data_IF_481261768447
#
_entry.id   IF_481261768447
#
_cell.length_a   1.000
_cell.length_b   1.000
_cell.length_c   1.000
_cell.angle_alpha   90.00
_cell.angle_beta   90.00
_cell.angle_gamma   90.00
#
_symmetry.space_group_name_H-M   'P 1'
#
loop_
_entity.id
_entity.type
_entity.pdbx_description
1 polymer ?
#
# COMPACT_ATOMS: atom_id res chain seq x y z
N UNK A 1 14.09 8.76 15.01
CA UNK A 1 14.35 8.24 13.88
C UNK A 1 13.65 7.31 13.05
N UNK A 2 14.01 7.36 11.85
CA UNK A 2 13.22 7.18 10.97
C UNK A 2 12.48 5.41 11.03
N UNK A 3 10.82 5.22 10.40
CA UNK A 3 10.76 3.13 10.62
C UNK A 3 10.27 3.25 9.40
N UNK A 4 10.98 2.64 8.67
CA UNK A 4 10.21 1.83 7.29
C UNK A 4 9.76 0.42 7.50
N UNK A 5 8.45 -0.12 7.02
CA UNK A 5 7.71 -1.35 7.40
C UNK A 5 7.88 -1.58 5.85
N UNK A 6 8.19 -3.22 5.63
CA UNK A 6 7.89 -3.63 4.46
C UNK A 6 7.19 -5.07 4.75
N UNK A 7 5.95 -5.02 3.91
CA UNK A 7 4.83 -6.10 4.04
C UNK A 7 4.60 -6.56 2.97
N UNK A 8 4.92 -8.31 2.61
CA UNK A 8 3.79 -8.39 1.31
C UNK A 8 2.19 -8.91 1.89
N UNK A 9 1.20 -8.31 1.32
CA UNK A 9 -0.04 -8.50 2.07
C UNK A 9 -0.65 -9.59 1.74
N UNK A 10 0.09 -10.27 -0.33
CA UNK A 10 -0.64 -11.19 -0.63
C UNK A 10 -2.44 -10.78 -0.88
N UNK A 11 -2.54 -9.83 -1.08
CA UNK A 11 -3.69 -9.26 -1.90
C UNK A 11 -4.49 -8.04 -0.67
N UNK A 12 -4.61 -7.16 -0.38
CA UNK A 12 -4.95 -5.68 0.13
C UNK A 12 -6.33 -5.95 0.75
N UNK A 13 -7.51 -6.29 0.10
CA UNK A 13 -8.73 -6.65 0.54
C UNK A 13 -8.88 -7.73 1.46
N UNK A 14 -7.79 -8.72 1.04
CA UNK A 14 -7.89 -9.94 1.83
C UNK A 14 -7.47 -9.75 3.43
N UNK A 15 -6.29 -8.91 3.68
CA UNK A 15 -5.00 -8.37 4.46
C UNK A 15 -6.58 -7.53 5.41
N UNK A 16 -7.67 -6.45 5.05
CA UNK A 16 -8.42 -5.99 4.83
C UNK A 16 -9.46 -6.63 6.18
N UNK A 17 -9.97 -7.55 5.27
CA UNK A 17 -10.87 -8.74 6.05
C UNK A 17 -10.32 -9.47 6.68
N UNK A 18 -9.03 -9.65 6.97
CA UNK A 18 -8.47 -10.47 8.57
C UNK A 18 -7.66 -9.70 9.19
N UNK A 19 -8.09 -8.32 9.83
CA UNK A 19 -7.63 -7.26 10.01
C UNK A 19 -6.02 -6.83 10.53
N UNK A 20 -5.81 -7.18 8.93
CA UNK A 20 -4.04 -7.01 8.86
C UNK A 20 -3.80 -5.31 8.70
N UNK A 21 -4.83 -4.32 8.54
CA UNK A 21 -4.57 -3.23 8.69
C UNK A 21 -4.35 -2.46 9.87
N UNK A 22 -5.39 -2.87 10.92
CA UNK A 22 -5.11 -2.56 12.06
C UNK A 22 -3.73 -2.63 12.55
N UNK A 23 -3.12 -3.98 12.41
CA UNK A 23 -1.89 -4.28 12.77
C UNK A 23 -0.94 -3.59 12.40
N UNK A 24 -1.07 -3.05 11.12
CA UNK A 24 -0.01 -1.64 10.42
C UNK A 24 -0.31 -0.72 10.98
N UNK A 25 -1.58 -0.06 11.29
CA UNK A 25 -1.03 0.96 12.14
C UNK A 25 -0.38 0.99 13.15
N UNK A 26 -0.77 0.06 13.89
CA UNK A 26 -0.28 0.07 15.35
C UNK A 26 1.35 -0.31 15.40
N UNK A 27 1.75 -0.44 14.00
CA UNK A 27 3.41 -0.35 14.21
C UNK A 27 3.86 1.41 13.71
N UNK A 28 3.06 2.21 13.70
CA UNK A 28 3.32 3.63 13.78
C UNK A 28 4.49 3.86 12.80
N UNK A 29 4.61 3.02 11.84
CA UNK A 29 6.21 3.54 10.29
C UNK A 29 5.50 4.45 10.10
N UNK A 30 6.66 4.99 9.43
CA UNK A 30 7.08 6.28 8.92
C UNK A 30 6.77 6.21 7.16
N UNK A 31 7.19 5.07 7.37
CA UNK A 31 7.02 4.67 5.89
C UNK A 31 6.40 2.81 5.64
N UNK A 32 5.29 2.43 5.11
CA UNK A 32 4.91 1.10 4.89
C UNK A 32 4.83 0.93 3.31
N UNK A 33 5.80 0.04 2.88
CA UNK A 33 5.76 -0.75 1.44
C UNK A 33 5.23 -1.90 1.70
N UNK A 34 4.72 -2.17 0.69
CA UNK A 34 3.33 -2.81 0.39
C UNK A 34 3.87 -3.60 -0.63
N UNK A 35 3.68 -4.96 -0.77
CA UNK A 35 4.06 -5.86 -1.38
C UNK A 35 2.76 -6.54 -1.90
N UNK A 36 2.61 -7.45 -3.39
CA UNK A 36 1.56 -8.09 -4.34
C UNK A 36 0.32 -7.62 -3.85
N UNK A 37 -0.23 -5.84 -3.35
CA UNK A 37 -1.31 -5.42 -3.82
C UNK A 37 -2.46 -5.96 -4.38
N UNK A 38 -2.12 -6.36 -5.28
CA UNK A 38 -3.56 -7.19 -6.35
C UNK A 38 -4.76 -6.32 -6.20
N UNK A 39 -4.70 -5.15 -6.52
CA UNK A 39 -5.63 -4.06 -6.52
C UNK A 39 -5.42 -3.07 -7.85
N UNK A 40 -6.45 -2.54 -7.94
CA UNK A 40 -6.70 -1.49 -8.90
C UNK A 40 -6.32 0.06 -7.98
N UNK A 41 -6.29 0.83 -8.10
CA UNK A 41 -6.06 2.24 -7.69
C UNK A 41 -7.14 2.20 -6.82
N UNK A 42 -8.75 2.65 -7.76
CA UNK A 42 -9.63 2.56 -6.58
C UNK A 42 -9.84 1.82 -5.70
N UNK A 43 -9.60 0.51 -6.12
CA UNK A 43 -9.62 -0.50 -4.90
C UNK A 43 -9.23 -0.50 -3.95
N UNK A 44 -7.62 -0.23 -4.14
CA UNK A 44 -6.62 0.34 -3.17
C UNK A 44 -6.94 1.25 -2.07
N UNK A 45 -7.48 2.48 -2.43
CA UNK A 45 -7.86 3.60 -2.27
C UNK A 45 -9.36 3.47 -0.78
N UNK A 46 -9.96 2.52 -1.84
CA UNK A 46 -11.93 2.55 -0.80
C UNK A 46 -11.08 1.85 0.43
N UNK A 47 -10.33 0.57 0.34
CA UNK A 47 -9.77 -0.04 1.36
C UNK A 47 -8.75 0.88 2.10
N UNK A 48 -8.31 1.14 1.76
CA UNK A 48 -7.57 2.54 3.26
C UNK A 48 -7.95 3.50 3.66
N UNK A 49 -9.45 4.01 2.85
CA UNK A 49 -10.06 5.18 3.18
C UNK A 49 -11.14 4.25 4.30
N UNK A 50 -11.24 3.10 4.79
CA UNK A 50 -12.22 2.30 5.31
C UNK A 50 -11.41 2.23 6.56
N UNK A 51 -10.03 2.31 6.58
CA UNK A 51 -9.08 2.25 7.28
C UNK A 51 -8.49 3.03 8.51
N UNK A 52 -7.30 2.20 9.53
CA UNK A 52 -7.27 3.69 10.48
C UNK A 52 -5.46 4.04 9.48
N UNK A 53 -5.72 4.02 8.47
CA UNK A 53 -4.14 4.28 7.16
C UNK A 53 -5.11 5.28 6.77
N UNK A 54 -6.33 5.75 6.66
CA UNK A 54 -6.66 6.46 5.37
C UNK A 54 -6.10 8.02 5.47
N UNK A 55 -5.71 8.27 6.74
CA UNK A 55 -4.83 9.62 6.96
C UNK A 55 -3.21 9.63 6.12
N UNK A 56 -3.03 8.22 5.52
CA UNK A 56 -1.81 8.29 4.78
C UNK A 56 -1.59 8.59 3.17
N UNK A 57 -0.45 9.27 2.62
CA UNK A 57 -0.66 9.54 1.71
C UNK A 57 0.14 8.54 0.72
N UNK A 58 -1.28 7.67 -0.30
CA UNK A 58 -0.64 6.87 -1.11
C UNK A 58 0.12 7.13 -2.18
N UNK A 59 0.70 5.47 -2.57
CA UNK A 59 1.29 5.73 -3.84
C UNK A 59 1.26 4.21 -4.76
N UNK A 60 1.19 3.97 -5.55
CA UNK A 60 0.99 2.79 -6.31
C UNK A 60 1.30 2.70 -7.60
N UNK A 61 2.07 1.27 -7.42
CA UNK A 61 1.78 0.93 -8.89
C UNK A 61 1.58 -0.07 -9.57
N UNK A 62 0.18 -0.61 -9.68
CA UNK A 62 -0.26 -2.17 -10.28
C UNK A 62 0.17 -2.59 -10.89
N UNK A 63 0.12 -3.57 -11.27
CA UNK A 63 0.41 -4.81 -12.11
C UNK A 63 -0.81 -5.00 -13.56
N UNK A 64 -0.18 -4.99 -14.53
CA UNK A 64 -1.09 -4.78 -15.77
C UNK A 64 -2.24 -5.75 -15.88
N UNK A 65 -1.93 -7.08 -15.10
CA UNK A 65 -2.53 -8.08 -15.07
C UNK A 65 -3.52 -7.91 -13.84
N UNK A 66 -5.03 -7.45 -14.05
CA UNK A 66 -5.92 -7.66 -12.72
C UNK A 66 -5.49 -8.96 -11.78
N UNK A 67 -5.81 -8.59 -11.20
CA UNK A 67 -5.55 -9.43 -9.43
C UNK A 67 -4.21 -9.84 -9.41
N UNK A 68 -3.18 -9.65 -9.89
CA UNK A 68 -1.53 -9.95 -9.59
C UNK A 68 -0.68 -9.16 -9.16
N UNK A 69 0.20 -9.33 -8.62
CA UNK A 69 1.28 -8.26 -8.00
C UNK A 69 0.79 -6.79 -7.47
N UNK A 70 1.26 -5.82 -8.14
CA UNK A 70 1.59 -4.61 -7.36
C UNK A 70 2.42 -4.23 -6.51
N UNK A 71 2.52 -3.35 -6.16
CA UNK A 71 3.28 -2.37 -4.94
C UNK A 71 2.42 -1.34 -4.70
N UNK A 72 2.71 -0.63 -3.36
CA UNK A 72 2.27 0.55 -2.79
C UNK A 72 3.37 0.77 -1.83
N UNK A 73 3.52 2.36 -1.83
CA UNK A 73 4.04 2.79 -0.45
C UNK A 73 2.52 4.07 0.45
N UNK A 74 2.85 3.61 1.06
CA UNK A 74 2.01 4.67 2.23
C UNK A 74 3.16 5.43 3.26
N UNK A 75 2.89 6.88 3.13
CA UNK A 75 3.70 7.67 4.10
C UNK A 75 3.30 9.21 5.03
N UNK A 76 3.24 9.27 6.16
CA UNK A 76 3.05 10.68 6.34
C UNK A 76 3.08 11.96 6.21
N UNK A 77 4.02 11.89 5.20
CA UNK A 77 3.74 13.40 4.18
C UNK A 77 3.98 13.03 3.08
N UNK A 78 3.99 14.18 1.82
CA UNK A 78 3.51 14.03 0.52
C UNK A 78 5.09 13.48 0.11
N UNK A 79 5.46 12.38 -0.72
CA UNK A 79 6.10 12.26 -1.53
C UNK A 79 6.79 13.41 -2.27
N UNK A 80 8.25 13.87 -2.64
CA UNK A 80 8.71 14.99 -3.31
C UNK A 80 8.96 14.74 -4.83
N UNK A 81 9.34 13.20 -4.83
CA UNK A 81 9.40 12.54 -6.51
C UNK A 81 8.95 11.19 -5.99
N UNK A 82 8.24 10.89 -7.39
CA UNK A 82 8.28 9.42 -7.85
C UNK A 82 8.83 8.63 -8.90
N UNK A 83 9.44 7.71 -8.68
CA UNK A 83 9.93 7.22 -9.89
C UNK A 83 9.28 5.79 -9.82
N UNK A 84 8.42 5.68 -10.57
CA UNK A 84 8.16 4.16 -10.68
C UNK A 84 9.15 3.76 -12.24
N UNK A 85 9.66 2.36 -11.85
CA UNK A 85 10.56 1.69 -12.90
C UNK A 85 9.75 1.19 -13.93
N UNK A 86 10.11 1.35 -15.49
CA UNK A 86 9.76 0.89 -16.69
C UNK A 86 8.50 0.58 -16.94
N UNK A 87 7.40 1.29 -16.90
CA UNK A 87 6.52 0.66 -17.93
C UNK A 87 6.65 0.12 -18.76
N UNK A 88 6.51 -1.40 -19.13
CA UNK A 88 6.19 -1.95 -19.74
C UNK A 88 7.14 -3.25 -19.76
N UNK A 89 6.59 -4.80 -19.22
CA UNK A 89 6.70 -5.91 -19.97
C UNK A 89 5.68 -6.15 -19.63
#
# INVERSE_FOLDING_TARGET
MLRVLTVNVNGIRATARRGGLEWLAQVDADVICLQEVRATHEQLHEVLKESPLSHLHVQHSPAPQLGRAGVAILTKSPAKRITVGHEQL
#
